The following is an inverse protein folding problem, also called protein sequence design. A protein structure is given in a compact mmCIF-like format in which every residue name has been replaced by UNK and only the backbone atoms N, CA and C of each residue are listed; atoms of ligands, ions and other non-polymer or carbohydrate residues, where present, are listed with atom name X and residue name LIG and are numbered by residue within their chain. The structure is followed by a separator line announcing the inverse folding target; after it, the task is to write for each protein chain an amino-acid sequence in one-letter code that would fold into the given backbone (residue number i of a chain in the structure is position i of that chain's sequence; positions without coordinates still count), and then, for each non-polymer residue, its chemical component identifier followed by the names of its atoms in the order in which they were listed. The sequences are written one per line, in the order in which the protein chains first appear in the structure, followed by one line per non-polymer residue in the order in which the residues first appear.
data_IF_296838784556
#
_entry.id   IF_296838784556
#
_cell.length_a   1.000
_cell.length_b   1.000
_cell.length_c   1.000
_cell.angle_alpha   90.00
_cell.angle_beta   90.00
_cell.angle_gamma   90.00
#
_symmetry.space_group_name_H-M   'P 1'
#
loop_
_entity.id
_entity.type
_entity.pdbx_description
1 polymer ?
#
# COMPACT_ATOMS: atom_id res chain seq x y z
N UNK A 1 -30.49 19.84 -4.49
CA UNK A 1 -28.95 19.84 -4.40
C UNK A 1 -28.35 18.73 -3.90
N UNK A 2 -28.87 17.81 -3.16
CA UNK A 2 -28.02 16.52 -2.46
C UNK A 2 -27.44 15.53 -3.62
N UNK A 3 -27.54 15.68 -5.44
CA UNK A 3 -26.99 14.16 -5.75
C UNK A 3 -25.47 14.80 -6.15
N UNK A 4 -25.16 15.75 -6.31
CA UNK A 4 -23.80 16.26 -6.75
C UNK A 4 -22.77 16.19 -5.84
N UNK A 5 -22.92 16.47 -4.57
CA UNK A 5 -21.90 16.06 -3.07
C UNK A 5 -22.04 14.36 -3.56
N UNK A 6 -23.24 13.85 -2.88
CA UNK A 6 -22.89 12.65 -2.93
C UNK A 6 -22.29 11.67 -4.26
N UNK A 7 -22.37 12.45 -5.49
CA UNK A 7 -21.79 11.69 -6.73
C UNK A 7 -20.10 12.06 -6.39
N UNK A 8 -19.83 13.13 -5.95
CA UNK A 8 -18.43 14.06 -5.80
C UNK A 8 -17.54 12.87 -4.52
N UNK A 9 -18.10 12.90 -3.86
CA UNK A 9 -17.56 12.04 -2.62
C UNK A 9 -17.42 10.61 -3.00
N UNK A 10 -18.54 10.10 -3.60
CA UNK A 10 -18.46 8.42 -4.10
C UNK A 10 -16.89 8.69 -5.32
N UNK A 11 -16.80 9.56 -6.12
CA UNK A 11 -15.57 9.86 -7.61
C UNK A 11 -13.98 9.61 -6.66
N UNK A 12 -13.91 10.96 -5.94
CA UNK A 12 -12.89 11.12 -5.21
C UNK A 12 -12.40 10.91 -4.42
N UNK A 13 -12.98 10.81 -3.01
CA UNK A 13 -12.67 10.04 -1.49
C UNK A 13 -12.60 8.73 -1.85
N UNK A 14 -14.45 8.25 -1.99
CA UNK A 14 -14.17 6.63 -1.47
C UNK A 14 -13.52 5.79 -2.88
N UNK A 15 -13.67 5.94 -3.93
CA UNK A 15 -13.06 5.41 -5.03
C UNK A 15 -11.43 5.57 -4.34
N UNK A 16 -10.43 6.21 -4.45
CA UNK A 16 -9.10 5.73 -4.22
C UNK A 16 -9.03 5.15 -2.77
N UNK A 17 -9.87 5.40 -1.73
CA UNK A 17 -10.13 4.30 -0.89
C UNK A 17 -10.28 2.77 -0.65
N UNK A 18 -11.19 3.07 -1.74
CA UNK A 18 -11.52 1.75 -2.34
C UNK A 18 -10.69 1.17 -2.87
N UNK A 19 -9.97 1.59 -3.86
CA UNK A 19 -8.89 1.01 -4.64
C UNK A 19 -7.69 0.59 -3.55
N UNK A 20 -7.27 1.23 -2.24
CA UNK A 20 -6.10 1.44 -1.41
C UNK A 20 -6.86 0.48 -0.38
N UNK A 21 -7.73 0.80 0.29
CA UNK A 21 -7.99 -0.09 1.44
C UNK A 21 -8.89 -1.74 0.87
N UNK A 22 -9.23 -1.57 -0.29
CA UNK A 22 -10.24 -3.07 -0.59
C UNK A 22 -8.44 -3.99 -1.16
N UNK A 23 -8.04 -3.47 -1.94
CA UNK A 23 -6.34 -4.47 -1.99
C UNK A 23 -5.93 -4.61 -0.95
N UNK A 24 -6.01 -3.80 -0.06
CA UNK A 24 -4.85 -4.09 1.33
C UNK A 24 -5.35 -5.34 2.02
N UNK A 25 -6.96 -5.10 2.40
CA UNK A 25 -8.21 -5.94 2.95
C UNK A 25 -8.16 -7.43 2.68
N UNK A 26 -8.27 -7.71 1.05
CA UNK A 26 -7.59 -8.92 0.54
C UNK A 26 -6.61 -8.91 0.49
N UNK A 27 -5.14 -8.86 0.46
CA UNK A 27 -4.22 -9.41 0.76
C UNK A 27 -3.99 -9.72 2.20
N UNK A 28 -4.57 -9.00 3.19
CA UNK A 28 -4.21 -9.29 4.60
C UNK A 28 -5.01 -10.18 4.94
N UNK A 29 -6.39 -10.53 4.35
CA UNK A 29 -7.13 -11.93 4.24
C UNK A 29 -6.41 -13.39 4.04
N UNK A 30 -6.28 -12.55 2.64
CA UNK A 30 -5.53 -13.82 1.82
C UNK A 30 -4.20 -14.40 2.72
N UNK A 31 -3.28 -13.36 3.11
CA UNK A 31 -2.04 -13.65 4.33
C UNK A 31 -2.61 -14.53 5.66
N UNK A 32 -3.90 -13.70 6.25
CA UNK A 32 -4.11 -14.51 7.39
C UNK A 32 -4.68 -16.25 7.05
N UNK A 33 -4.93 -16.27 6.33
CA UNK A 33 -5.78 -17.37 5.62
C UNK A 33 -4.63 -18.54 4.85
N UNK A 34 -2.82 -17.83 4.15
CA UNK A 34 -2.22 -18.73 4.19
C UNK A 34 -1.40 -18.94 5.15
N UNK A 35 -1.22 -17.98 6.77
CA UNK A 35 -0.66 -18.41 7.60
C UNK A 35 -1.41 -19.54 8.39
N UNK A 36 -2.42 -19.79 8.48
CA UNK A 36 -3.30 -20.43 8.69
C UNK A 36 -3.19 -21.98 8.48
N UNK A 37 -3.18 -21.92 6.67
CA UNK A 37 -2.66 -23.17 6.11
C UNK A 37 -1.18 -23.57 6.50
N UNK A 38 -0.50 -22.96 6.62
CA UNK A 38 0.99 -23.24 6.99
C UNK A 38 0.92 -23.71 8.34
N UNK A 39 0.12 -23.56 9.04
CA UNK A 39 0.37 -23.83 10.49
C UNK A 39 -0.03 -24.81 10.50
N UNK A 40 -1.05 -25.46 9.59
CA UNK A 40 -1.94 -26.60 9.61
C UNK A 40 -0.85 -27.83 8.75
N UNK A 41 0.42 -27.00 8.10
CA UNK A 41 1.07 -28.10 7.36
C UNK A 41 2.23 -28.76 8.47
N UNK A 42 2.32 -29.65 8.47
CA UNK A 42 3.26 -31.00 9.41
C UNK A 42 4.83 -29.87 8.54
N UNK A 43 5.40 -28.97 8.83
CA UNK A 43 6.40 -28.29 8.27
C UNK A 43 7.32 -28.40 9.86
N UNK A 44 8.47 -28.43 9.69
CA UNK A 44 9.90 -28.13 10.11
C UNK A 44 9.56 -26.85 11.09
N UNK A 45 9.28 -26.48 12.45
CA UNK A 45 9.30 -25.19 13.26
C UNK A 45 10.80 -24.15 12.61
N UNK A 46 11.13 -24.57 12.17
CA UNK A 46 12.48 -23.37 11.27
C UNK A 46 11.71 -22.69 10.16
N UNK A 47 10.73 -23.58 9.73
CA UNK A 47 10.51 -22.79 7.98
C UNK A 47 9.17 -22.56 8.73
N UNK A 48 8.27 -22.43 9.34
CA UNK A 48 6.92 -22.42 9.62
C UNK A 48 7.51 -21.14 10.95
N UNK A 49 8.34 -20.29 11.48
CA UNK A 49 8.93 -19.46 12.01
C UNK A 49 9.05 -18.06 10.86
N UNK A 50 10.39 -18.75 9.96
CA UNK A 50 10.73 -18.16 8.52
C UNK A 50 9.43 -17.64 8.11
N UNK A 51 8.43 -18.39 7.64
CA UNK A 51 7.61 -18.33 6.88
C UNK A 51 6.67 -16.60 7.63
N UNK A 52 6.13 -16.85 9.01
CA UNK A 52 5.45 -16.08 9.78
C UNK A 52 6.50 -15.18 9.83
N UNK A 53 7.83 -14.84 10.23
CA UNK A 53 8.60 -13.81 10.49
C UNK A 53 8.70 -12.95 8.89
N UNK A 54 9.04 -13.56 7.73
CA UNK A 54 8.81 -12.94 6.58
C UNK A 54 7.23 -12.24 6.44
N UNK A 55 6.53 -12.92 6.50
CA UNK A 55 4.92 -12.52 6.17
C UNK A 55 4.80 -11.11 6.89
N UNK A 56 5.25 -11.27 8.22
CA UNK A 56 5.03 -9.84 9.03
C UNK A 56 6.08 -8.79 8.75
N UNK A 57 7.06 -9.21 7.95
CA UNK A 57 7.71 -8.31 7.27
C UNK A 57 7.59 -7.36 6.54
N UNK A 58 6.83 -8.23 5.25
CA UNK A 58 6.24 -7.74 4.26
C UNK A 58 5.07 -6.96 4.55
N UNK A 59 3.93 -7.55 5.53
CA UNK A 59 3.14 -6.86 5.89
C UNK A 59 3.00 -5.36 6.75
N UNK A 60 4.43 -5.24 7.37
CA UNK A 60 4.81 -3.91 7.87
C UNK A 60 5.25 -2.79 7.12
N UNK A 61 5.97 -3.67 5.93
CA UNK A 61 6.46 -2.56 5.00
C UNK A 61 5.36 -1.74 4.10
N UNK A 62 4.61 -3.14 3.78
CA UNK A 62 3.13 -2.61 2.54
C UNK A 62 2.83 -1.78 3.98
N UNK A 63 2.39 -1.75 4.65
CA UNK A 63 1.76 -0.81 5.38
C UNK A 63 2.19 0.94 5.57
N UNK A 64 3.46 0.46 5.63
CA UNK A 64 4.29 1.95 5.73
C UNK A 64 4.27 2.50 4.55
N UNK A 65 4.44 1.99 3.43
CA UNK A 65 4.59 2.45 2.01
C UNK A 65 3.18 2.80 1.64
N UNK A 66 1.97 2.21 1.93
CA UNK A 66 1.04 2.52 1.64
C UNK A 66 0.35 3.95 2.71
N UNK A 67 0.47 3.89 3.69
CA UNK A 67 0.12 5.25 4.55
C UNK A 67 1.24 6.45 3.92
N UNK A 68 2.78 6.52 3.54
CA UNK A 68 3.03 7.19 3.55
C UNK A 68 3.09 7.81 1.59
N UNK A 69 2.16 6.98 0.47
CA UNK A 69 2.28 7.11 -0.42
C UNK A 69 0.59 7.61 -0.74
N UNK A 70 -0.25 6.85 0.00
CA UNK A 70 -1.82 7.00 0.15
C UNK A 70 -2.25 8.05 0.67
N UNK A 71 -1.56 8.88 1.68
CA UNK A 71 -2.32 9.61 2.46
C UNK A 71 -2.08 10.78 2.40
N UNK A 72 -0.80 10.97 1.56
CA UNK A 72 -1.14 12.05 0.67
C UNK A 72 -1.50 12.32 -0.51
N UNK A 73 -1.93 11.03 -1.31
CA UNK A 73 -2.85 11.23 -2.42
C UNK A 73 -4.45 11.48 -2.35
N UNK A 74 -4.71 11.03 -1.42
CA UNK A 74 -6.16 11.18 -0.06
C UNK A 74 -6.37 12.41 0.01
N UNK A 75 -5.10 13.28 0.38
CA UNK A 75 -4.96 14.78 0.44
C UNK A 75 -5.10 15.56 -0.77
N UNK A 76 -4.29 15.46 -1.30
CA UNK A 76 -4.75 15.68 -3.14
C UNK A 76 -5.72 15.80 -3.54
N UNK A 77 -6.39 14.57 -3.47
CA UNK A 77 -8.26 14.61 -4.14
C UNK A 77 -9.10 15.22 -3.04
N UNK A 78 -8.79 15.80 -1.41
CA UNK A 78 -9.62 16.18 -1.07
C UNK A 78 -9.31 17.97 -1.37
N UNK A 79 -8.24 18.16 -1.25
CA UNK A 79 -7.69 19.49 -1.86
C UNK A 79 -8.24 20.19 -3.20
N UNK A 80 -8.24 19.26 -3.92
CA UNK A 80 -8.68 19.38 -5.62
C UNK A 80 -9.84 19.83 -4.99
N UNK A 81 -10.91 18.89 -4.43
CA UNK A 81 -12.24 19.13 -4.18
C UNK A 81 -12.35 20.46 -3.56
N UNK A 82 -11.54 21.05 -2.23
CA UNK A 82 -11.79 21.91 -1.41
C UNK A 82 -11.50 23.33 -2.19
N UNK A 83 -10.70 23.15 -3.33
CA UNK A 83 -10.42 24.68 -4.41
C UNK A 83 -11.20 24.61 -5.39
N UNK A 84 -11.98 23.57 -6.00
CA UNK A 84 -12.71 23.42 -7.24
C UNK A 84 -13.20 24.84 -7.81
N UNK A 85 -14.25 25.61 -6.63
CA UNK A 85 -14.42 26.61 -6.89
C UNK A 85 -13.50 27.60 -6.84
N UNK A 86 -12.36 27.68 -5.97
CA UNK A 86 -11.55 28.88 -6.06
C UNK A 86 -10.62 29.41 -7.49
N UNK A 87 -10.83 30.68 -7.51
CA UNK A 87 -10.07 31.48 -9.09
C UNK A 87 -8.77 31.36 -8.89
N UNK A 88 -8.07 30.84 -9.59
CA UNK A 88 -6.44 30.49 -9.28
C UNK A 88 -5.46 30.99 -9.97
N UNK A 89 -5.05 32.13 -10.05
CA UNK A 89 -3.57 32.60 -11.26
C UNK A 89 -3.38 31.25 -12.18
N UNK A 90 -2.91 31.67 -12.99
CA UNK A 90 -2.56 30.60 -14.43
C UNK A 90 -0.53 30.35 -13.08
N UNK A 91 0.23 30.89 -12.89
CA UNK A 91 1.03 30.63 -12.09
C UNK A 91 0.52 29.81 -10.95
N UNK A 92 0.24 29.89 -10.30
CA UNK A 92 -0.55 28.74 -8.92
C UNK A 92 -1.17 27.67 -9.49
N UNK A 93 -2.11 27.69 -10.84
CA UNK A 93 -2.28 26.22 -11.02
C UNK A 93 -1.05 25.44 -11.71
N UNK A 94 -0.11 26.04 -12.60
CA UNK A 94 1.10 25.43 -12.91
C UNK A 94 1.59 25.23 -11.68
N UNK A 95 1.93 25.48 -10.58
CA UNK A 95 2.66 25.21 -9.67
C UNK A 95 2.04 23.98 -9.13
N UNK A 96 0.73 23.84 -8.65
CA UNK A 96 -0.42 23.00 -8.18
C UNK A 96 -0.08 21.86 -8.86
N UNK A 97 -0.37 21.62 -10.35
CA UNK A 97 -0.45 20.66 -11.01
C UNK A 97 1.04 20.20 -11.27
N UNK A 98 2.08 20.86 -10.79
CA UNK A 98 3.26 19.86 -10.61
C UNK A 98 3.16 19.04 -9.27
N UNK A 99 3.15 19.88 -8.22
CA UNK A 99 3.04 19.22 -7.38
C UNK A 99 2.14 17.95 -7.15
N UNK A 100 0.54 17.77 -7.33
CA UNK A 100 -0.12 16.76 -7.74
C UNK A 100 0.57 15.62 -8.47
N UNK A 101 1.17 16.05 -9.76
CA UNK A 101 1.96 14.89 -10.56
C UNK A 101 2.84 14.54 -9.92
N UNK A 102 3.71 15.06 -8.87
CA UNK A 102 4.46 14.52 -8.16
C UNK A 102 4.12 13.60 -7.44
N UNK A 103 3.22 14.01 -6.04
CA UNK A 103 2.64 13.31 -5.19
C UNK A 103 1.90 11.76 -6.04
N UNK A 104 1.02 11.75 -7.24
CA UNK A 104 0.69 11.02 -8.15
C UNK A 104 2.02 9.89 -8.90
N UNK A 105 2.72 10.55 -8.88
CA UNK A 105 4.08 9.46 -9.44
C UNK A 105 4.26 8.75 -8.15
N UNK A 106 4.93 9.46 -6.55
CA UNK A 106 4.98 8.78 -5.52
C UNK A 106 4.24 7.30 -5.54
N UNK A 107 3.21 8.22 -5.19
CA UNK A 107 1.93 6.48 -5.23
C UNK A 107 1.80 5.58 -6.24
N UNK A 108 1.79 6.21 -7.71
CA UNK A 108 2.80 4.85 -8.64
C UNK A 108 3.72 3.79 -7.95
N UNK A 109 4.91 4.71 -7.47
CA UNK A 109 6.35 4.26 -7.40
C UNK A 109 6.00 3.61 -6.35
N UNK A 110 5.37 3.38 -4.97
CA UNK A 110 4.85 2.71 -4.09
C UNK A 110 4.90 0.83 -4.82
N UNK A 111 4.16 1.17 -5.65
CA UNK A 111 3.22 -0.28 -6.34
C UNK A 111 5.26 -0.80 -6.92
N UNK A 112 6.29 -0.55 -7.38
CA UNK A 112 7.53 -0.92 -7.72
C UNK A 112 7.82 -1.11 -6.31
N UNK A 113 8.41 -0.08 -5.50
CA UNK A 113 9.13 -0.21 -4.34
C UNK A 113 8.60 -1.44 -4.03
N UNK A 114 7.25 -1.65 -3.85
CA UNK A 114 6.10 -3.17 -2.82
C UNK A 114 6.70 -4.45 -3.41
N UNK A 115 6.89 -4.57 -4.86
CA UNK A 115 7.37 -5.79 -5.55
C UNK A 115 8.76 -5.69 -5.43
N UNK A 116 9.11 -4.74 -5.05
CA UNK A 116 11.25 -4.95 -5.00
C UNK A 116 11.24 -5.71 -3.74
N UNK A 117 10.53 -5.47 -2.68
CA UNK A 117 10.64 -5.35 -0.59
C UNK A 117 10.18 -6.84 -0.82
N UNK A 118 8.81 -7.31 -1.76
CA UNK A 118 8.86 -8.51 -1.76
C UNK A 118 9.54 -9.62 -2.19
N UNK A 119 10.61 -9.36 -3.64
CA UNK A 119 10.99 -10.15 -3.76
C UNK A 119 12.49 -10.12 -3.30
N UNK A 120 12.75 -9.12 -2.35
CA UNK A 120 13.88 -9.12 -1.35
C UNK A 120 13.76 -10.11 -0.27
N UNK A 121 12.53 -9.76 0.55
CA UNK A 121 12.04 -10.19 1.67
C UNK A 121 11.84 -12.28 1.16
N UNK A 122 10.92 -12.26 0.48
CA UNK A 122 10.88 -13.83 0.23
C UNK A 122 11.79 -14.71 -0.30
N UNK A 123 13.53 -13.87 -0.36
CA UNK A 123 14.91 -14.36 -0.78
C UNK A 123 15.36 -14.84 0.35
N UNK A 124 14.89 -14.96 2.13
CA UNK A 124 15.45 -14.99 3.00
C UNK A 124 16.05 -16.49 3.32
N UNK A 125 16.86 -17.46 3.63
CA UNK A 125 16.59 -18.76 4.03
C UNK A 125 17.02 -18.86 5.42
N UNK A 126 16.79 -20.17 6.28
CA UNK A 126 16.75 -20.56 7.53
C UNK A 126 18.33 -20.32 7.17
N UNK A 127 19.29 -19.64 7.62
CA UNK A 127 20.67 -19.57 8.40
C UNK A 127 21.04 -21.53 9.10
N UNK A 128 19.85 -21.47 10.27
CA UNK A 128 19.99 -22.66 10.90
C UNK A 128 20.27 -24.64 10.21
N UNK A 129 20.63 -23.87 9.31
CA UNK A 129 21.08 -25.61 9.04
C UNK A 129 22.62 -24.96 7.72
N UNK A 130 22.78 -24.09 8.00
CA UNK A 130 23.92 -23.54 7.18
C UNK A 130 25.69 -23.92 8.16
N UNK A 131 25.20 -24.14 9.45
CA UNK A 131 26.27 -24.63 10.41
C UNK A 131 26.46 -26.60 10.93
N UNK A 132 25.71 -26.87 10.14
CA UNK A 132 25.82 -28.45 10.39
C UNK A 132 26.77 -29.11 8.99
N UNK A 133 27.44 -28.07 8.53
CA UNK A 133 28.21 -28.80 6.65
C UNK A 133 29.91 -28.62 7.00
N UNK A 134 29.97 -27.69 8.44
CA UNK A 134 31.45 -27.55 8.50
C UNK A 134 31.55 -27.90 10.07
#
# INVERSE_FOLDING_TARGET
MNNYYARLLKIYVVTPLFFTVIPVTLIIIVLQGMIRNIRQLTLNSCQQDRFERQIRRMLIVQRILLAASGFPFALESAYLHATSTTQKSSLHKTVENLFLQILRFVFHMNFVGTLYFYLYISSEKCEKYSKSYL
#
